data_IF_364538929176
#
_entry.id   IF_364538929176
#
_cell.length_a   1.000
_cell.length_b   1.000
_cell.length_c   1.000
_cell.angle_alpha   90.00
_cell.angle_beta   90.00
_cell.angle_gamma   90.00
#
_symmetry.space_group_name_H-M   'P 1'
#
loop_
_entity.id
_entity.type
_entity.pdbx_description
1 polymer ?
#
# COMPACT_ATOMS: atom_id res chain seq x y z
N UNK A 1 0.70 10.21 -8.96
CA UNK A 1 0.42 9.23 -8.00
C UNK A 1 0.89 9.84 -6.45
N UNK A 2 0.62 9.44 -5.64
CA UNK A 2 1.53 9.67 -4.09
C UNK A 2 1.61 8.60 -3.40
N UNK A 3 3.02 8.07 -3.23
CA UNK A 3 3.21 6.73 -2.51
C UNK A 3 3.20 7.38 -0.78
N UNK A 4 2.42 6.42 -0.27
CA UNK A 4 2.58 6.50 1.12
C UNK A 4 3.41 5.68 1.73
N UNK A 5 4.46 6.39 2.62
CA UNK A 5 5.75 5.47 3.23
C UNK A 5 5.60 5.17 4.65
N UNK A 6 6.34 4.45 5.36
CA UNK A 6 6.10 4.38 6.60
C UNK A 6 7.49 5.17 7.23
N UNK A 7 7.08 5.92 8.56
CA UNK A 7 8.12 7.14 8.94
C UNK A 7 9.67 6.40 9.11
N UNK A 8 10.44 7.30 9.17
CA UNK A 8 11.75 6.63 9.85
C UNK A 8 12.80 6.35 8.84
N UNK A 9 12.10 4.98 8.62
CA UNK A 9 12.92 4.27 7.18
C UNK A 9 12.33 4.09 5.51
N UNK A 10 10.93 4.62 5.53
CA UNK A 10 10.79 5.01 4.20
C UNK A 10 10.17 3.26 3.61
N UNK A 11 10.45 3.32 1.92
CA UNK A 11 10.07 2.43 1.46
C UNK A 11 11.56 1.03 1.37
N UNK A 12 11.32 -0.13 1.20
CA UNK A 12 12.37 -0.73 1.15
C UNK A 12 13.47 -0.81 0.18
N UNK A 13 12.50 -0.68 -1.00
CA UNK A 13 13.47 -0.08 -2.15
C UNK A 13 14.36 1.09 -2.24
N UNK A 14 14.50 1.67 -1.05
CA UNK A 14 15.26 3.07 -1.11
C UNK A 14 16.66 2.13 -0.58
N UNK A 15 16.79 0.59 -0.14
CA UNK A 15 17.65 0.44 0.67
C UNK A 15 18.46 -0.57 -0.08
N UNK A 16 17.57 -0.90 -1.56
CA UNK A 16 18.11 -1.96 -2.58
C UNK A 16 19.07 -1.37 -3.18
N UNK A 17 20.16 -2.38 -3.34
CA UNK A 17 21.19 -2.26 -4.41
C UNK A 17 22.25 -0.93 -4.13
N UNK A 18 23.06 -0.62 -4.74
CA UNK A 18 24.42 0.35 -4.24
C UNK A 18 24.07 1.59 -4.39
N UNK A 19 23.14 2.02 -5.26
CA UNK A 19 23.65 3.58 -5.70
C UNK A 19 21.76 3.93 -5.78
N UNK A 20 21.16 3.09 -4.73
CA UNK A 20 19.27 3.65 -4.95
C UNK A 20 18.63 4.03 -5.97
N UNK A 21 19.48 3.45 -7.16
CA UNK A 21 19.03 3.83 -8.71
C UNK A 21 17.69 2.70 -9.27
N UNK A 22 17.43 1.24 -8.70
CA UNK A 22 15.76 1.43 -8.16
C UNK A 22 14.93 1.97 -7.84
N UNK A 23 15.06 2.68 -6.48
CA UNK A 23 14.69 3.76 -6.12
C UNK A 23 14.09 5.05 -6.87
N UNK A 24 15.28 5.58 -7.81
CA UNK A 24 15.19 6.30 -8.74
C UNK A 24 14.41 6.04 -9.75
N UNK A 25 14.71 5.18 -10.10
CA UNK A 25 13.56 4.41 -11.27
C UNK A 25 12.07 4.37 -10.87
N UNK A 26 11.76 3.44 -10.54
CA UNK A 26 10.62 2.93 -9.49
C UNK A 26 9.72 4.16 -8.96
N UNK A 27 10.50 5.13 -8.54
CA UNK A 27 9.73 5.86 -8.29
C UNK A 27 9.68 7.26 -8.94
N UNK A 28 10.02 7.30 -10.02
CA UNK A 28 10.05 8.93 -10.82
C UNK A 28 8.36 8.85 -10.75
N UNK A 29 8.65 10.37 -10.61
CA UNK A 29 6.89 11.27 -11.01
C UNK A 29 5.88 10.64 -9.78
N UNK A 30 6.19 10.13 -8.65
CA UNK A 30 5.23 9.92 -7.37
C UNK A 30 5.73 10.46 -6.43
N UNK A 31 4.95 11.48 -5.68
CA UNK A 31 5.40 12.21 -4.64
C UNK A 31 5.34 11.52 -3.56
N UNK A 32 5.55 11.09 -2.61
CA UNK A 32 6.23 10.54 -1.46
C UNK A 32 5.81 11.20 -0.13
N UNK A 33 4.75 10.25 0.63
CA UNK A 33 4.18 10.94 1.66
C UNK A 33 4.73 10.26 2.84
N UNK A 34 5.33 10.71 3.68
CA UNK A 34 5.88 9.78 5.39
C UNK A 34 4.45 9.52 5.86
N UNK A 35 3.91 8.31 6.11
CA UNK A 35 2.68 8.54 6.95
C UNK A 35 2.50 6.66 7.72
N UNK A 36 2.47 6.85 9.28
CA UNK A 36 1.90 6.02 9.62
C UNK A 36 0.42 5.45 9.68
N UNK A 37 -0.23 4.28 8.63
CA UNK A 37 -1.72 4.47 8.71
C UNK A 37 -2.03 3.02 9.89
N UNK A 38 -1.46 3.17 10.81
CA UNK A 38 -1.71 2.34 12.05
C UNK A 38 -1.96 2.86 12.98
N UNK A 39 -1.74 4.15 12.81
CA UNK A 39 -2.24 5.68 14.13
C UNK A 39 -3.43 6.09 13.30
N UNK A 40 -4.17 6.39 14.44
CA UNK A 40 -5.59 7.40 14.16
C UNK A 40 -5.33 8.57 13.24
N UNK A 41 -4.86 8.99 13.42
CA UNK A 41 -4.15 10.35 12.96
C UNK A 41 -4.07 9.95 11.29
N UNK A 42 -3.28 9.25 11.28
CA UNK A 42 -2.47 8.66 9.99
C UNK A 42 -3.40 7.84 9.06
N UNK A 43 -4.46 7.49 9.87
CA UNK A 43 -5.92 6.36 8.98
C UNK A 43 -6.58 7.99 8.69
N UNK A 44 -6.86 8.81 9.50
CA UNK A 44 -7.59 10.03 9.32
C UNK A 44 -7.00 10.57 7.89
N UNK A 45 -5.53 10.95 7.96
CA UNK A 45 -4.95 11.49 6.56
C UNK A 45 -5.15 10.57 5.68
N UNK A 46 -5.07 9.46 5.52
CA UNK A 46 -5.51 8.13 4.21
C UNK A 46 -6.19 8.44 3.85
N UNK A 47 -7.44 8.78 4.64
CA UNK A 47 -8.99 8.43 4.26
C UNK A 47 -8.95 9.74 3.49
N UNK A 48 -8.78 11.14 4.06
CA UNK A 48 -8.81 12.31 3.54
C UNK A 48 -8.09 12.22 1.87
N UNK A 49 -6.86 11.27 1.95
CA UNK A 49 -6.51 11.23 0.87
C UNK A 49 -7.60 10.60 -1.04
N UNK A 50 -7.55 9.44 0.18
CA UNK A 50 -9.03 8.26 -0.70
C UNK A 50 -9.88 8.59 -0.90
N UNK A 51 -10.80 10.19 -0.45
CA UNK A 51 -11.93 10.99 -0.94
C UNK A 51 -11.41 11.66 -2.22
N UNK A 52 -10.28 11.84 -2.86
CA UNK A 52 -10.04 12.08 -4.24
C UNK A 52 -9.31 11.31 -5.01
N UNK A 53 -9.31 10.16 -4.82
CA UNK A 53 -8.58 9.19 -5.07
C UNK A 53 -9.26 8.67 -6.61
N UNK A 54 -8.12 8.12 -7.62
CA UNK A 54 -9.26 7.57 -8.69
C UNK A 54 -9.01 5.95 -8.28
N UNK A 55 -7.48 5.59 -7.91
CA UNK A 55 -7.15 4.06 -7.61
C UNK A 55 -6.24 4.39 -6.33
N UNK A 56 -6.46 3.17 -5.32
CA UNK A 56 -5.52 2.73 -4.50
C UNK A 56 -5.10 1.37 -4.33
N UNK A 57 -3.61 1.49 -4.55
CA UNK A 57 -3.13 0.68 -4.56
C UNK A 57 -2.34 -0.38 -3.51
N UNK A 58 -2.34 -1.46 -2.80
CA UNK A 58 -1.64 -1.60 -1.73
C UNK A 58 -0.90 -3.32 -2.20
N UNK A 59 -0.22 -3.85 -1.35
CA UNK A 59 0.77 -5.28 -1.25
C UNK A 59 0.94 -6.17 0.19
N UNK A 60 0.26 -5.81 1.04
CA UNK A 60 0.31 -6.58 1.83
C UNK A 60 -0.46 -7.74 2.19
N UNK A 61 0.09 -8.49 2.86
CA UNK A 61 -1.08 -9.41 3.02
C UNK A 61 -2.62 -9.37 3.95
N UNK A 62 -3.14 -10.26 2.57
CA UNK A 62 -4.56 -10.50 3.24
C UNK A 62 -5.21 -10.45 4.26
N UNK A 63 -5.84 -9.33 4.90
CA UNK A 63 -6.26 -8.85 6.34
C UNK A 63 -5.80 -7.83 6.82
N UNK A 64 -4.53 -7.46 6.36
CA UNK A 64 -3.55 -6.33 7.02
C UNK A 64 -4.32 -5.11 7.16
N UNK A 65 -5.08 -4.34 6.53
CA UNK A 65 -5.48 -3.48 6.02
C UNK A 65 -6.90 -3.29 6.92
N UNK A 66 -7.47 -4.70 7.22
CA UNK A 66 -8.74 -4.63 7.94
C UNK A 66 -8.66 -4.99 9.46
N UNK A 67 -7.36 -5.62 10.09
CA UNK A 67 -6.80 -5.15 10.76
C UNK A 67 -6.63 -4.22 11.19
N UNK A 68 -6.09 -3.08 10.55
CA UNK A 68 -5.91 -1.91 10.44
C UNK A 68 -6.68 -0.65 10.88
N UNK A 69 -8.15 -1.04 10.60
CA UNK A 69 -9.28 -0.35 10.43
C UNK A 69 -9.70 0.22 9.12
N UNK A 70 -8.59 -0.03 7.85
CA UNK A 70 -8.49 0.77 6.78
C UNK A 70 -8.70 -0.58 5.94
N UNK A 71 -9.70 -1.43 5.70
CA UNK A 71 -9.92 -2.49 4.97
C UNK A 71 -10.87 -1.90 3.67
N UNK A 72 -11.09 -2.42 2.90
CA UNK A 72 -12.11 -1.76 1.44
C UNK A 72 -13.61 -1.57 1.88
N UNK A 73 -14.16 -1.54 2.67
CA UNK A 73 -15.16 -1.58 3.11
C UNK A 73 -15.34 0.32 3.78
N UNK A 74 -14.25 0.49 4.53
CA UNK A 74 -13.82 1.74 5.00
C UNK A 74 -13.64 2.52 3.89
N UNK A 75 -12.30 2.20 2.99
CA UNK A 75 -11.65 2.95 1.73
C UNK A 75 -12.93 3.21 1.11
N UNK A 76 -14.01 2.34 0.34
CA UNK A 76 -15.43 2.24 -0.38
C UNK A 76 -16.74 3.46 0.43
N UNK A 77 -16.38 3.65 1.54
CA UNK A 77 -17.37 4.22 2.28
C UNK A 77 -17.18 6.02 2.94
N UNK A 78 -15.37 5.68 2.57
CA UNK A 78 -14.57 7.08 2.21
C UNK A 78 -14.84 7.94 0.57
N UNK A 79 -15.06 6.70 -0.59
CA UNK A 79 -14.95 6.81 -1.59
C UNK A 79 -15.58 6.11 -2.59
N UNK A 80 -17.01 5.98 -2.85
CA UNK A 80 -17.47 5.01 -3.61
C UNK A 80 -17.08 4.76 -4.70
N UNK A 81 -16.43 5.52 -5.58
CA UNK A 81 -15.61 5.56 -6.84
C UNK A 81 -14.49 4.81 -7.03
N UNK A 82 -14.01 4.81 -5.71
CA UNK A 82 -12.49 3.95 -5.70
C UNK A 82 -12.37 3.14 -6.22
N UNK A 83 -11.28 2.54 -7.14
CA UNK A 83 -10.80 1.51 -7.60
C UNK A 83 -9.51 0.88 -6.57
N UNK A 84 -9.78 -0.04 -6.10
CA UNK A 84 -8.70 -1.05 -5.18
C UNK A 84 -7.80 -1.71 -5.79
N UNK A 85 -7.01 -1.57 -6.20
CA UNK A 85 -5.75 -3.13 -6.43
C UNK A 85 -5.32 -4.03 -5.19
N UNK A 86 -5.40 -4.82 -5.44
CA UNK A 86 -4.77 -5.73 -3.92
C UNK A 86 -3.81 -6.49 -4.52
N UNK A 87 -2.54 -6.46 -4.58
CA UNK A 87 -1.24 -7.28 -5.10
C UNK A 87 -1.28 -8.27 -4.01
N UNK A 88 -1.36 -9.76 -4.23
CA UNK A 88 -0.82 -10.40 -3.21
C UNK A 88 -0.24 -11.76 -4.31
N UNK A 89 0.74 -12.36 -3.83
CA UNK A 89 1.28 -13.91 -4.08
C UNK A 89 0.56 -15.08 -4.31
N UNK A 90 -0.96 -14.99 -3.43
CA UNK A 90 -1.32 -16.44 -3.07
C UNK A 90 -3.57 -15.47 -3.53
N UNK A 91 -3.36 -14.60 -3.96
CA UNK A 91 -4.54 -13.92 -3.53
C UNK A 91 -5.51 -13.67 -2.75
N UNK A 92 -6.73 -13.08 -2.69
CA UNK A 92 -7.00 -12.59 -1.48
C UNK A 92 -8.17 -13.82 -0.37
N UNK A 93 -8.32 -14.87 -1.16
CA UNK A 93 -8.92 -16.06 -0.85
C UNK A 93 -7.78 -17.43 -1.16
N UNK A 94 -8.62 -18.40 -0.38
CA UNK A 94 -7.98 -19.83 -0.47
C UNK A 94 -7.07 -20.09 0.72
N UNK A 95 -6.68 -21.59 0.80
CA UNK A 95 -5.78 -21.87 1.58
C UNK A 95 -4.36 -21.04 1.86
N UNK A 96 -3.79 -20.43 1.57
CA UNK A 96 -2.40 -20.11 1.02
C UNK A 96 -2.75 -18.42 1.45
N UNK A 97 -3.66 -18.00 1.43
CA UNK A 97 -3.76 -16.42 0.78
C UNK A 97 -3.48 -15.41 2.18
N UNK A 98 -3.00 -16.17 3.34
CA UNK A 98 -2.79 -15.76 4.36
C UNK A 98 -1.10 -15.66 3.81
N UNK A 99 0.11 -16.24 3.22
CA UNK A 99 1.01 -16.52 3.10
C UNK A 99 2.00 -15.34 2.42
N UNK A 100 2.89 -14.63 2.83
CA UNK A 100 3.70 -13.59 2.43
C UNK A 100 3.91 -14.12 0.81
N UNK A 101 3.91 -13.33 -0.02
CA UNK A 101 4.31 -13.87 -1.45
C UNK A 101 5.55 -12.68 -2.06
N UNK A 102 6.64 -13.21 -2.27
CA UNK A 102 7.45 -11.91 -3.03
C UNK A 102 7.67 -12.03 -4.78
N UNK A 103 8.21 -11.58 -5.24
CA UNK A 103 8.53 -11.62 -6.61
C UNK A 103 8.80 -13.08 -7.32
N UNK A 104 9.41 -13.62 -6.54
CA UNK A 104 9.79 -15.07 -7.39
C UNK A 104 8.99 -16.17 -6.95
N UNK A 105 7.57 -15.68 -6.43
CA UNK A 105 6.82 -16.66 -6.27
C UNK A 105 5.47 -16.24 -7.89
N UNK A 106 5.69 -15.28 -8.27
CA UNK A 106 4.52 -14.49 -9.37
C UNK A 106 5.07 -14.58 -10.92
N UNK A 107 6.64 -15.47 -11.06
CA UNK A 107 8.08 -14.53 -12.42
C UNK A 107 7.59 -15.68 -12.96
#
# INVERSE_FOLDING_TARGET
>A
MIKVERPGVGDDLRRFGKHESWWKEYSRSKRSLSLNPRSEEGQQILLKLVETADVFVESFVPGTLEKWGIGPDVLMAANPDLVIVRVSGWGQTGPYAHKPGFGSLIE
#
